data_IF_786583012822
#
_entry.id   IF_786583012822
#
_cell.length_a   1.000
_cell.length_b   1.000
_cell.length_c   1.000
_cell.angle_alpha   90.00
_cell.angle_beta   90.00
_cell.angle_gamma   90.00
#
_symmetry.space_group_name_H-M   'P 1'
#
loop_
_entity.id
_entity.type
_entity.pdbx_description
1 polymer ?
#
# COMPACT_ATOMS: atom_id res chain seq x y z
N UNK A 1 18.47 50.71 -33.41
CA UNK A 1 16.76 51.18 -34.09
C UNK A 1 16.23 50.36 -35.43
N UNK A 2 15.39 48.77 -35.38
CA UNK A 2 14.92 48.66 -36.46
C UNK A 2 16.16 47.38 -37.02
N UNK A 3 15.86 46.40 -37.55
CA UNK A 3 14.32 45.64 -37.66
C UNK A 3 14.39 44.41 -38.06
N UNK A 4 13.27 43.48 -37.53
CA UNK A 4 13.06 42.45 -37.82
C UNK A 4 12.40 42.45 -39.39
N UNK A 5 13.15 41.39 -40.37
CA UNK A 5 12.37 41.18 -41.55
C UNK A 5 12.41 39.62 -41.09
N UNK A 6 11.64 39.00 -41.31
CA UNK A 6 10.54 37.93 -41.24
C UNK A 6 10.15 37.50 -42.81
N UNK A 7 11.14 36.52 -43.81
CA UNK A 7 10.83 36.10 -44.92
C UNK A 7 10.90 36.49 -46.04
N UNK A 8 12.31 36.36 -46.56
CA UNK A 8 12.37 36.40 -47.98
C UNK A 8 12.13 35.05 -48.44
N UNK A 9 11.11 34.47 -49.07
CA UNK A 9 10.20 33.80 -50.01
C UNK A 9 10.97 32.76 -51.21
N UNK A 10 12.05 31.90 -50.85
CA UNK A 10 12.06 30.98 -51.57
C UNK A 10 11.40 29.69 -51.47
N UNK A 11 10.91 29.09 -52.38
CA UNK A 11 10.61 27.91 -52.77
C UNK A 11 9.44 26.70 -52.03
N UNK A 12 7.90 27.33 -52.31
CA UNK A 12 7.69 26.10 -52.61
C UNK A 12 7.12 24.88 -51.75
N UNK A 13 6.49 25.06 -51.04
CA UNK A 13 5.35 23.61 -50.67
C UNK A 13 4.43 23.57 -50.93
N UNK A 14 4.51 22.57 -52.09
CA UNK A 14 3.98 21.92 -53.13
C UNK A 14 2.06 22.04 -52.57
N UNK A 15 1.37 21.87 -53.49
CA UNK A 15 -0.20 22.39 -53.04
C UNK A 15 -0.54 21.27 -52.77
N UNK A 16 0.07 19.71 -52.40
CA UNK A 16 -0.25 18.81 -52.49
C UNK A 16 -0.42 18.02 -50.72
N UNK A 17 -0.23 19.19 -50.16
CA UNK A 17 -0.60 19.36 -48.37
C UNK A 17 -2.20 19.85 -47.91
N UNK A 18 -2.83 20.17 -48.69
CA UNK A 18 -4.46 20.99 -48.50
C UNK A 18 -5.17 20.01 -48.33
N UNK A 19 -5.40 18.86 -48.35
CA UNK A 19 -6.80 17.73 -48.21
C UNK A 19 -5.40 16.85 -47.48
N UNK A 20 -6.27 16.74 -45.99
CA UNK A 20 -6.56 16.21 -44.76
C UNK A 20 -6.67 17.30 -43.40
N UNK A 21 -7.55 18.00 -43.41
CA UNK A 21 -8.01 18.41 -42.28
C UNK A 21 -9.79 18.00 -42.38
N UNK A 22 -10.23 16.95 -42.34
CA UNK A 22 -11.71 16.17 -42.08
C UNK A 22 -11.66 16.69 -40.40
N UNK A 23 -12.09 17.36 -39.96
CA UNK A 23 -12.91 17.02 -38.95
C UNK A 23 -13.56 16.13 -38.60
N UNK A 24 -12.74 15.58 -37.74
CA UNK A 24 -13.52 14.13 -37.06
C UNK A 24 -14.21 14.53 -36.08
N UNK A 25 -16.10 14.53 -36.86
CA UNK A 25 -17.49 14.77 -35.75
C UNK A 25 -17.06 14.01 -34.93
N UNK A 26 -16.49 13.79 -33.79
CA UNK A 26 -16.81 12.79 -32.93
C UNK A 26 -18.51 12.64 -32.66
N UNK A 27 -19.18 11.89 -32.88
CA UNK A 27 -20.43 11.56 -32.74
C UNK A 27 -20.60 11.54 -31.25
N UNK A 28 -21.63 11.73 -30.85
CA UNK A 28 -21.98 11.86 -29.79
C UNK A 28 -22.45 10.05 -29.00
N UNK A 29 -22.22 9.46 -30.05
CA UNK A 29 -21.96 7.85 -29.81
C UNK A 29 -20.61 7.62 -29.30
N UNK A 30 -19.58 8.50 -29.77
CA UNK A 30 -18.14 7.96 -29.69
C UNK A 30 -17.77 8.31 -28.54
N UNK A 31 -18.39 9.46 -27.60
CA UNK A 31 -18.77 10.18 -26.52
C UNK A 31 -19.44 9.42 -25.33
N UNK A 32 -20.67 8.68 -25.78
CA UNK A 32 -21.25 7.72 -24.78
C UNK A 32 -20.46 6.87 -25.06
N UNK A 33 -20.00 5.62 -25.75
CA UNK A 33 -19.58 4.79 -25.41
C UNK A 33 -17.73 4.65 -24.92
N UNK A 34 -17.10 6.00 -25.12
CA UNK A 34 -15.71 6.56 -24.17
C UNK A 34 -16.26 6.18 -22.85
N UNK A 35 -17.80 7.44 -22.25
CA UNK A 35 -17.76 7.22 -21.57
C UNK A 35 -18.32 5.88 -20.53
N UNK A 36 -19.49 5.33 -21.30
CA UNK A 36 -19.59 3.93 -20.73
C UNK A 36 -18.17 2.80 -20.67
N UNK A 37 -17.14 2.84 -22.00
CA UNK A 37 -15.72 2.46 -21.11
C UNK A 37 -15.31 2.67 -19.41
N UNK A 38 -15.37 3.83 -19.38
CA UNK A 38 -14.70 4.39 -17.72
C UNK A 38 -15.67 4.38 -17.03
N UNK A 39 -17.16 3.80 -17.10
CA UNK A 39 -17.92 3.37 -15.94
C UNK A 39 -18.32 1.66 -15.67
N UNK A 40 -18.36 0.85 -17.24
CA UNK A 40 -17.19 -0.21 -17.12
C UNK A 40 -16.79 -0.83 -16.36
N UNK A 41 -15.69 0.20 -16.56
CA UNK A 41 -13.64 -0.05 -15.67
C UNK A 41 -13.97 0.43 -14.37
N UNK A 42 -15.25 1.87 -14.25
CA UNK A 42 -15.46 1.71 -12.70
C UNK A 42 -16.22 0.66 -11.51
N UNK A 43 -16.79 -0.23 -12.77
CA UNK A 43 -17.55 -1.09 -11.81
C UNK A 43 -16.92 -2.45 -11.74
N UNK A 44 -15.86 -2.46 -12.87
CA UNK A 44 -15.16 -4.28 -12.67
C UNK A 44 -14.06 -4.19 -11.64
N UNK A 45 -14.63 -5.39 -10.95
CA UNK A 45 -13.47 -6.43 -9.78
C UNK A 45 -12.46 -5.97 -10.61
N UNK A 46 -10.97 -5.10 -10.52
CA UNK A 46 -9.78 -5.37 -10.69
C UNK A 46 -8.96 -6.14 -9.97
N UNK A 47 -7.98 -6.93 -10.22
CA UNK A 47 -7.31 -7.58 -9.48
C UNK A 47 -6.76 -7.31 -8.11
N UNK A 48 -7.17 -6.60 -7.96
CA UNK A 48 -6.76 -5.62 -6.72
C UNK A 48 -7.99 -6.24 -5.38
N UNK A 49 -9.15 -6.35 -6.48
CA UNK A 49 -10.22 -7.65 -4.80
C UNK A 49 -10.06 -8.70 -4.51
N UNK A 50 -8.42 -9.49 -5.31
CA UNK A 50 -7.88 -11.08 -4.90
C UNK A 50 -7.08 -10.81 -3.53
N UNK A 51 -7.89 -11.14 -2.73
CA UNK A 51 -6.95 -11.25 -1.51
C UNK A 51 -6.39 -12.69 -1.24
N UNK A 52 -4.89 -12.31 -0.58
CA UNK A 52 -4.25 -13.81 -1.03
C UNK A 52 -4.88 -14.62 -0.10
N UNK A 53 -5.22 -15.93 -0.05
CA UNK A 53 -6.13 -16.81 0.92
C UNK A 53 -5.71 -17.06 2.22
N UNK A 54 -4.32 -16.87 2.68
CA UNK A 54 -4.45 -17.03 3.50
C UNK A 54 -4.45 -15.39 4.67
N UNK A 55 -4.75 -14.66 4.27
CA UNK A 55 -5.07 -13.49 4.54
C UNK A 55 -6.86 -13.59 4.86
N UNK A 56 -7.51 -13.59 3.80
CA UNK A 56 -8.53 -14.21 3.67
C UNK A 56 -9.15 -15.16 5.17
N UNK A 57 -8.40 -16.58 5.06
CA UNK A 57 -8.71 -17.16 6.11
C UNK A 57 -8.72 -16.56 7.33
N UNK A 58 -7.34 -15.57 7.72
CA UNK A 58 -7.41 -15.10 9.11
C UNK A 58 -8.19 -14.17 9.14
N UNK A 59 -8.92 -13.26 8.61
CA UNK A 59 -10.02 -12.64 8.75
C UNK A 59 -11.04 -12.69 9.05
N UNK A 60 -11.24 -14.14 8.37
CA UNK A 60 -12.17 -15.30 8.19
C UNK A 60 -12.39 -16.03 9.59
N UNK A 61 -11.29 -16.29 10.03
CA UNK A 61 -11.08 -17.03 11.56
C UNK A 61 -11.29 -15.94 12.82
N UNK A 62 -10.58 -14.64 12.57
CA UNK A 62 -11.18 -13.84 13.16
C UNK A 62 -12.53 -13.47 13.72
N UNK A 63 -13.38 -13.63 12.71
CA UNK A 63 -14.55 -13.19 12.67
C UNK A 63 -15.07 -13.89 12.96
N UNK A 64 -14.92 -15.23 12.89
CA UNK A 64 -15.82 -16.15 13.58
C UNK A 64 -15.71 -16.74 14.87
N UNK A 65 -14.45 -16.09 15.45
CA UNK A 65 -14.30 -16.12 16.37
C UNK A 65 -15.28 -14.82 17.25
N UNK A 66 -15.44 -13.99 16.91
CA UNK A 66 -16.25 -13.04 17.23
C UNK A 66 -18.22 -12.94 16.60
N UNK A 67 -18.42 -13.68 15.80
CA UNK A 67 -19.44 -13.66 15.19
C UNK A 67 -20.27 -14.97 15.19
N UNK A 68 -21.15 -15.63 15.61
CA UNK A 68 -21.77 -17.19 15.37
C UNK A 68 -22.09 -16.91 14.01
N UNK A 69 -21.36 -17.84 13.14
CA UNK A 69 -21.39 -18.13 11.75
C UNK A 69 -21.80 -19.22 11.10
N UNK A 70 -21.87 -20.39 12.63
CA UNK A 70 -22.40 -21.67 12.26
C UNK A 70 -23.65 -21.76 11.26
N UNK A 71 -23.27 -22.89 10.17
CA UNK A 71 -24.87 -23.10 9.29
C UNK A 71 -24.79 -22.13 8.38
N UNK A 72 -24.26 -20.51 8.41
CA UNK A 72 -24.21 -19.77 7.82
C UNK A 72 -23.50 -19.83 6.34
N UNK A 73 -24.04 -19.39 5.01
CA UNK A 73 -23.07 -19.41 3.54
C UNK A 73 -22.23 -17.97 3.61
N UNK A 74 -20.93 -18.63 3.44
CA UNK A 74 -20.30 -17.34 2.91
C UNK A 74 -19.91 -17.35 1.85
N UNK A 75 -20.62 -15.69 1.55
CA UNK A 75 -20.81 -14.97 0.21
C UNK A 75 -19.40 -14.46 -0.16
N UNK A 76 -19.04 -14.44 -1.54
CA UNK A 76 -17.75 -13.68 -2.32
C UNK A 76 -18.31 -13.28 -3.56
N UNK A 77 -18.81 -12.15 -3.69
CA UNK A 77 -19.64 -11.86 -4.93
C UNK A 77 -18.49 -10.72 -6.00
N UNK A 78 -17.64 -10.40 -5.19
CA UNK A 78 -16.59 -9.68 -5.78
C UNK A 78 -15.29 -10.51 -6.96
N UNK A 79 -15.50 -11.06 -8.21
CA UNK A 79 -15.05 -11.59 -8.56
C UNK A 79 -15.19 -11.38 -10.19
N UNK A 80 -14.11 -10.99 -10.62
CA UNK A 80 -14.13 -10.51 -12.28
C UNK A 80 -15.21 -11.27 -13.09
N UNK A 81 -16.03 -9.87 -13.50
CA UNK A 81 -16.82 -9.69 -14.57
C UNK A 81 -18.40 -10.31 -13.46
N UNK A 82 -18.10 -10.35 -11.62
CA UNK A 82 -19.09 -10.37 -11.02
C UNK A 82 -20.17 -9.18 -11.43
N UNK A 83 -21.16 -9.18 -10.77
CA UNK A 83 -22.09 -8.03 -10.18
C UNK A 83 -23.15 -8.44 -9.21
N UNK A 84 -22.29 -7.86 -7.86
CA UNK A 84 -23.07 -7.71 -6.78
C UNK A 84 -24.46 -7.89 -6.33
N UNK A 85 -25.06 -7.34 -7.49
CA UNK A 85 -26.73 -6.72 -7.48
C UNK A 85 -27.34 -7.63 -7.98
N UNK A 86 -26.99 -8.89 -8.70
CA UNK A 86 -27.51 -9.87 -9.17
C UNK A 86 -27.45 -11.36 -8.74
N UNK A 87 -26.94 -11.11 -7.31
CA UNK A 87 -26.56 -12.16 -6.69
C UNK A 87 -27.83 -12.70 -5.39
N UNK A 88 -28.22 -13.58 -5.23
CA UNK A 88 -29.29 -14.06 -4.39
C UNK A 88 -28.89 -14.33 -2.99
N UNK A 89 -29.12 -12.92 -2.28
CA UNK A 89 -28.93 -13.40 -0.44
C UNK A 89 -29.94 -14.06 0.01
N UNK A 90 -29.55 -14.69 0.00
CA UNK A 90 -30.61 -15.61 1.34
C UNK A 90 -30.35 -15.04 2.78
N UNK A 91 -31.43 -15.13 3.70
CA UNK A 91 -31.52 -14.76 5.06
C UNK A 91 -30.44 -15.72 5.91
N UNK A 92 -29.82 -16.45 5.25
CA UNK A 92 -28.81 -17.27 6.19
C UNK A 92 -27.46 -16.87 5.64
N UNK A 93 -26.93 -16.07 3.99
CA UNK A 93 -25.88 -15.50 3.85
C UNK A 93 -25.11 -14.51 4.36
N UNK A 94 -23.98 -13.97 4.49
CA UNK A 94 -23.01 -13.24 5.24
C UNK A 94 -22.29 -13.20 3.69
N UNK A 95 -21.97 -11.76 3.17
CA UNK A 95 -20.94 -11.55 3.02
C UNK A 95 -19.74 -11.09 3.62
N UNK A 96 -18.48 -11.86 3.25
CA UNK A 96 -17.29 -12.10 3.60
C UNK A 96 -16.32 -11.33 2.75
N UNK A 97 -16.21 -10.20 1.89
CA UNK A 97 -15.08 -10.68 0.33
C UNK A 97 -14.50 -8.69 0.69
N UNK A 98 -13.48 -8.74 0.00
CA UNK A 98 -12.95 -7.78 -0.62
C UNK A 98 -13.46 -6.82 -1.66
N UNK A 99 -14.18 -5.71 -1.62
CA UNK A 99 -14.71 -5.00 -3.01
C UNK A 99 -14.27 -4.29 -3.50
N UNK A 100 -14.24 -3.64 -5.08
CA UNK A 100 -13.62 -2.29 -4.99
C UNK A 100 -13.80 -1.16 -4.54
N UNK A 101 -13.07 -0.53 -3.73
CA UNK A 101 -12.99 0.04 -2.92
C UNK A 101 -13.22 1.77 -3.39
N UNK A 102 -13.42 2.13 -4.61
CA UNK A 102 -13.92 2.87 -5.41
C UNK A 102 -15.70 3.24 -5.09
N UNK A 103 -16.22 2.02 -4.94
CA UNK A 103 -17.63 1.95 -5.22
C UNK A 103 -17.98 1.15 -3.52
N UNK A 104 -17.51 1.19 -2.56
CA UNK A 104 -17.67 0.59 -1.10
C UNK A 104 -18.79 1.27 -0.56
N UNK A 105 -18.83 2.87 -0.83
CA UNK A 105 -19.98 2.95 -0.38
C UNK A 105 -21.89 3.33 -1.11
N UNK A 106 -21.25 2.79 -1.97
CA UNK A 106 -22.63 2.26 -2.83
C UNK A 106 -22.56 0.87 -2.39
N UNK A 107 -21.59 -0.57 -2.39
CA UNK A 107 -22.24 -0.99 -1.63
C UNK A 107 -22.85 -1.58 -0.72
N UNK A 108 -22.13 -0.72 0.59
CA UNK A 108 -22.67 -0.58 1.72
C UNK A 108 -23.96 -0.21 2.29
N UNK A 109 -24.29 0.90 1.01
CA UNK A 109 -25.83 1.51 0.79
C UNK A 109 -26.73 0.00 0.73
N UNK A 110 -26.03 -0.79 -0.47
CA UNK A 110 -27.30 -1.45 -1.21
C UNK A 110 -27.43 -2.83 -0.28
N UNK A 111 -26.23 -3.15 0.24
CA UNK A 111 -26.38 -4.56 1.34
C UNK A 111 -27.35 -3.88 2.44
N UNK A 112 -27.05 -2.59 2.90
CA UNK A 112 -27.95 -2.12 4.32
C UNK A 112 -29.51 -2.06 3.47
N UNK A 113 -29.92 -1.39 2.68
CA UNK A 113 -31.18 -1.48 1.97
C UNK A 113 -31.77 -3.06 1.68
N UNK A 114 -30.88 -3.83 1.56
CA UNK A 114 -31.43 -5.26 1.17
C UNK A 114 -31.59 -6.15 2.35
N UNK A 115 -30.68 -5.60 3.97
CA UNK A 115 -30.84 -6.31 4.63
C UNK A 115 -29.82 -7.28 5.08
N UNK A 116 -28.87 -7.16 4.22
CA UNK A 116 -27.85 -8.30 3.68
C UNK A 116 -26.56 -7.98 5.18
N UNK A 117 -26.55 -8.97 5.49
CA UNK A 117 -25.06 -9.10 6.20
C UNK A 117 -24.05 -8.98 5.83
N UNK A 118 -22.83 -7.93 6.34
CA UNK A 118 -21.65 -7.99 5.93
C UNK A 118 -20.41 -8.11 6.65
N UNK A 119 -19.24 -8.38 6.35
CA UNK A 119 -17.92 -7.86 6.35
C UNK A 119 -17.10 -7.88 5.49
N UNK A 120 -16.74 -6.81 5.09
CA UNK A 120 -16.50 -5.99 4.06
C UNK A 120 -14.24 -5.15 4.66
N UNK A 121 -13.94 -5.98 3.49
CA UNK A 121 -12.50 -5.31 2.92
C UNK A 121 -12.75 -3.50 2.87
N UNK A 122 -12.12 -2.74 3.39
CA UNK A 122 -11.55 -1.50 2.97
C UNK A 122 -10.51 -0.58 3.12
N UNK A 123 -9.95 0.52 2.52
CA UNK A 123 -9.28 1.62 2.90
C UNK A 123 -8.75 2.10 3.86
N UNK A 124 -8.01 1.84 4.56
CA UNK A 124 -7.65 2.71 5.97
C UNK A 124 -7.90 3.86 5.49
N UNK A 125 -6.94 4.91 4.57
CA UNK A 125 -7.18 6.24 4.67
C UNK A 125 -8.24 6.89 4.67
N UNK A 126 -9.59 6.27 3.99
CA UNK A 126 -10.91 6.53 3.51
C UNK A 126 -11.94 6.05 4.32
N UNK A 127 -11.82 5.42 4.99
CA UNK A 127 -12.56 4.53 5.67
C UNK A 127 -14.04 5.11 5.96
N UNK A 128 -13.87 6.43 6.84
CA UNK A 128 -14.76 6.88 7.20
C UNK A 128 -15.05 8.03 6.61
N UNK A 129 -14.75 7.98 5.13
CA UNK A 129 -15.12 9.24 4.50
C UNK A 129 -16.32 8.46 3.59
N UNK A 130 -17.13 7.47 3.47
CA UNK A 130 -17.96 6.70 2.78
C UNK A 130 -19.70 7.93 3.14
N UNK A 131 -20.72 7.92 1.98
CA UNK A 131 -21.82 8.86 2.38
C UNK A 131 -22.12 8.68 3.80
N UNK A 132 -22.11 7.16 3.81
CA UNK A 132 -22.75 6.29 5.33
C UNK A 132 -22.49 7.14 6.24
N UNK A 133 -20.97 6.98 6.43
CA UNK A 133 -20.01 7.62 7.99
C UNK A 133 -20.89 8.97 8.54
N UNK A 134 -21.48 9.91 7.40
CA UNK A 134 -22.70 10.97 8.38
C UNK A 134 -23.99 10.48 8.34
N UNK A 135 -24.95 9.58 8.29
CA UNK A 135 -26.09 8.89 8.70
C UNK A 135 -25.74 8.08 10.06
N UNK A 136 -26.73 8.74 10.80
CA UNK A 136 -26.62 8.57 12.23
C UNK A 136 -27.79 6.95 12.93
N UNK A 137 -28.49 6.68 11.42
CA UNK A 137 -29.57 5.69 11.78
C UNK A 137 -29.08 4.97 10.87
N UNK A 138 -27.70 4.70 10.20
CA UNK A 138 -27.32 3.43 9.82
C UNK A 138 -26.16 2.62 10.66
N UNK A 139 -26.84 1.63 10.91
CA UNK A 139 -26.28 -0.14 11.34
C UNK A 139 -24.46 -0.54 10.95
N UNK A 140 -23.88 0.16 11.30
CA UNK A 140 -22.29 -0.11 10.75
C UNK A 140 -21.62 0.47 11.46
N UNK A 141 -20.56 -0.21 11.47
CA UNK A 141 -19.06 -0.69 12.55
C UNK A 141 -17.74 0.03 11.20
N UNK A 142 -16.91 0.79 11.57
CA UNK A 142 -15.96 0.77 10.89
C UNK A 142 -14.36 0.20 11.80
N UNK A 143 -13.70 -1.11 11.79
CA UNK A 143 -12.66 -1.39 11.71
C UNK A 143 -11.34 -1.09 11.73
N UNK A 144 -10.65 -0.50 12.00
CA UNK A 144 -9.41 0.52 12.16
C UNK A 144 -8.95 -0.39 12.24
N UNK A 145 -7.72 -1.19 11.41
CA UNK A 145 -6.37 -1.35 11.82
C UNK A 145 -5.44 -1.30 11.00
N UNK A 146 -5.74 -0.40 9.98
CA UNK A 146 -4.87 0.48 9.09
C UNK A 146 -3.16 -0.95 8.70
N UNK A 147 -3.56 -2.20 8.50
CA UNK A 147 -2.42 -2.67 8.06
C UNK A 147 -2.22 -3.37 6.60
N UNK A 148 -0.75 -3.05 6.48
CA UNK A 148 -0.31 -3.22 5.02
C UNK A 148 -0.64 -4.42 4.62
N UNK A 149 -1.26 -4.80 3.08
CA UNK A 149 -1.60 -6.47 3.18
C UNK A 149 -1.00 -6.12 1.51
N UNK A 150 -0.48 -7.09 1.30
CA UNK A 150 0.21 -7.66 -0.40
C UNK A 150 -0.72 -8.15 -0.61
N UNK A 151 -1.13 -7.23 -1.56
CA UNK A 151 -2.48 -8.13 -2.97
C UNK A 151 -1.81 -8.91 -3.92
N UNK A 152 -2.03 -9.70 -4.76
CA UNK A 152 -1.90 -10.68 -5.62
C UNK A 152 -1.04 -9.98 -6.76
N UNK A 153 -1.65 -8.67 -6.82
CA UNK A 153 -0.48 -7.73 -8.06
C UNK A 153 0.16 -7.21 -7.66
N UNK A 154 0.81 -7.89 -6.24
CA UNK A 154 2.21 -7.20 -5.73
C UNK A 154 1.72 -5.85 -4.66
N UNK A 155 0.83 -5.07 -4.57
CA UNK A 155 -0.01 -3.77 -4.29
C UNK A 155 0.57 -4.08 -2.78
N UNK A 156 1.33 -2.74 -1.95
CA UNK A 156 0.89 -3.20 -0.51
C UNK A 156 -0.01 -1.70 -0.21
N UNK A 157 -0.84 -2.51 -0.08
CA UNK A 157 -2.44 -1.99 0.41
C UNK A 157 -2.64 -1.88 2.02
N UNK A 158 -2.99 -0.66 2.52
CA UNK A 158 -3.21 -0.29 3.47
C UNK A 158 -4.45 -0.50 4.35
N UNK A 159 -5.05 -1.84 4.80
CA UNK A 159 -6.13 -2.05 4.91
C UNK A 159 -6.61 -1.84 6.15
N UNK A 160 -8.02 -2.12 6.02
CA UNK A 160 -9.16 -1.81 7.14
C UNK A 160 -10.65 -2.68 6.80
N UNK A 161 -11.20 -2.33 7.81
CA UNK A 161 -12.55 -3.06 7.70
C UNK A 161 -14.28 -2.41 8.02
N UNK A 162 -15.31 -2.69 7.21
CA UNK A 162 -16.65 -2.41 7.98
C UNK A 162 -17.56 -3.67 7.74
N UNK A 163 -18.40 -3.26 8.70
CA UNK A 163 -19.54 -4.49 8.97
C UNK A 163 -20.55 -3.80 9.48
N UNK A 164 -22.24 -4.57 9.41
CA UNK A 164 -23.18 -4.18 10.01
C UNK A 164 -23.43 -5.52 10.78
N UNK A 165 -22.22 -6.27 11.45
CA UNK A 165 -22.44 -7.42 12.53
C UNK A 165 -22.64 -6.96 13.77
N UNK A 166 -21.99 -6.20 14.16
CA UNK A 166 -21.23 -5.15 15.08
C UNK A 166 -21.95 -4.35 16.20
N UNK A 167 -23.33 -4.21 16.06
CA UNK A 167 -24.27 -3.54 16.02
C UNK A 167 -24.38 -1.84 16.76
N UNK A 168 -24.06 -1.89 17.77
CA UNK A 168 -23.77 -0.43 19.04
C UNK A 168 -22.38 -0.18 18.53
N UNK A 169 -22.11 -0.63 18.36
CA UNK A 169 -20.37 -0.03 17.92
C UNK A 169 -20.04 0.45 16.59
N UNK A 170 -20.07 1.91 16.34
CA UNK A 170 -19.62 2.87 15.61
C UNK A 170 -18.02 2.58 14.89
N UNK A 171 -17.20 2.86 15.95
CA UNK A 171 -15.26 2.90 15.37
C UNK A 171 -15.27 1.55 16.39
N UNK A 172 -14.24 0.90 15.99
CA UNK A 172 -13.58 -0.03 16.58
C UNK A 172 -12.10 0.19 16.21
N UNK A 173 -11.25 0.21 16.82
CA UNK A 173 -9.20 -0.02 16.91
C UNK A 173 -9.22 -1.31 17.18
N UNK A 174 -9.05 -2.37 15.94
CA UNK A 174 -8.62 -3.60 16.47
C UNK A 174 -7.76 -4.55 16.28
N UNK A 175 -6.70 -4.35 17.44
CA UNK A 175 -5.18 -4.68 17.79
C UNK A 175 -5.30 -6.01 16.89
N UNK A 176 -6.24 -6.74 17.38
CA UNK A 176 -6.75 -8.65 17.39
C UNK A 176 -6.22 -8.83 15.54
N UNK A 177 -7.22 -7.96 14.97
CA UNK A 177 -7.21 -8.40 13.77
C UNK A 177 -5.97 -7.92 13.15
N UNK A 178 -5.30 -6.74 13.78
CA UNK A 178 -4.26 -5.86 13.06
C UNK A 178 -3.03 -7.32 12.73
N UNK A 179 -2.71 -7.90 14.60
CA UNK A 179 -1.96 -8.88 14.60
C UNK A 179 -2.21 -9.95 13.62
N UNK A 180 -3.39 -10.83 13.88
CA UNK A 180 -3.57 -12.18 12.78
C UNK A 180 -3.43 -11.55 11.49
N UNK A 181 -3.77 -10.20 10.90
CA UNK A 181 -3.42 -10.42 9.59
C UNK A 181 -2.16 -10.13 8.84
N UNK A 182 -1.33 -9.24 10.19
CA UNK A 182 -0.19 -8.77 10.28
C UNK A 182 1.27 -10.05 10.13
N UNK A 183 0.58 -10.98 10.94
CA UNK A 183 1.53 -11.82 11.30
C UNK A 183 1.41 -13.15 10.16
N UNK A 184 0.47 -13.09 9.15
CA UNK A 184 0.37 -13.63 8.19
C UNK A 184 1.01 -13.42 7.00
N UNK A 185 0.43 -11.79 6.57
CA UNK A 185 1.46 -11.22 5.80
C UNK A 185 2.57 -11.24 5.49
N UNK A 186 2.92 -11.14 7.30
CA UNK A 186 4.61 -11.36 7.36
C UNK A 186 5.15 -12.72 6.83
N UNK A 187 4.74 -13.58 6.74
CA UNK A 187 4.70 -15.15 6.71
C UNK A 187 5.15 -15.37 5.21
N UNK A 188 4.42 -14.77 4.65
CA UNK A 188 3.94 -14.80 3.66
C UNK A 188 5.09 -14.11 2.21
N UNK A 189 5.53 -13.02 3.29
CA UNK A 189 7.12 -12.10 2.85
C UNK A 189 7.96 -12.65 3.13
N UNK A 190 8.20 -13.71 4.11
CA UNK A 190 9.20 -15.03 4.66
C UNK A 190 9.55 -15.44 3.39
N UNK A 191 8.26 -16.61 2.97
CA UNK A 191 8.49 -17.51 2.16
C UNK A 191 9.07 -17.10 1.17
N UNK A 192 8.18 -16.00 0.43
CA UNK A 192 8.74 -15.31 -0.88
C UNK A 192 10.30 -15.46 -0.56
N UNK A 193 10.98 -14.67 0.25
CA UNK A 193 11.95 -14.65 0.07
C UNK A 193 12.94 -15.56 -0.32
N UNK A 194 14.06 -15.82 -1.57
CA UNK A 194 15.18 -16.38 -1.60
C UNK A 194 15.66 -16.54 -0.62
N UNK A 195 15.73 -17.41 -0.03
CA UNK A 195 16.75 -18.20 1.33
C UNK A 195 18.31 -18.16 0.28
N UNK A 196 19.39 -16.99 0.22
CA UNK A 196 20.42 -16.94 -0.26
C UNK A 196 21.27 -17.23 0.53
N UNK A 197 22.50 -18.11 0.69
CA UNK A 197 23.31 -18.12 1.91
C UNK A 197 23.81 -17.52 2.04
N UNK A 198 23.94 -16.99 3.82
CA UNK A 198 24.80 -15.73 3.78
C UNK A 198 26.24 -15.96 3.79
N UNK A 199 27.23 -15.47 3.00
CA UNK A 199 28.65 -15.50 2.63
C UNK A 199 29.00 -14.67 3.88
N UNK A 200 30.00 -15.11 5.20
CA UNK A 200 30.58 -14.57 5.48
C UNK A 200 32.37 -14.70 5.13
N UNK A 201 32.81 -13.15 5.05
CA UNK A 201 34.02 -12.84 4.78
C UNK A 201 35.13 -12.32 5.41
N UNK A 202 36.10 -13.13 5.68
CA UNK A 202 37.62 -12.73 5.88
C UNK A 202 37.53 -11.00 6.03
N UNK A 203 38.02 -10.00 7.79
CA UNK A 203 38.35 -8.78 7.21
C UNK A 203 38.93 -8.08 5.95
N UNK A 204 40.37 -9.26 5.78
CA UNK A 204 40.66 -8.97 4.51
C UNK A 204 40.22 -9.12 2.67
N UNK A 205 39.21 -9.41 2.97
CA UNK A 205 38.09 -9.82 1.53
C UNK A 205 37.37 -8.24 1.65
N UNK A 206 36.78 -7.86 0.58
CA UNK A 206 35.97 -6.80 0.42
C UNK A 206 35.67 -7.05 -1.00
N UNK A 207 34.01 -6.41 -1.27
CA UNK A 207 32.88 -6.17 -2.56
C UNK A 207 32.60 -5.05 -2.50
N UNK A 208 32.17 -4.88 -3.38
CA UNK A 208 31.20 -3.58 -3.58
C UNK A 208 30.12 -3.75 -2.68
N UNK A 209 29.26 -5.02 -2.51
CA UNK A 209 28.32 -4.69 -1.32
C UNK A 209 28.71 -4.32 -0.10
N UNK A 210 29.79 -4.77 0.51
CA UNK A 210 30.56 -4.78 1.67
C UNK A 210 30.55 -3.33 1.68
N UNK A 211 31.51 -2.74 0.92
CA UNK A 211 31.89 -1.57 0.99
C UNK A 211 30.82 -0.21 0.80
N UNK A 212 29.71 -0.43 -0.04
CA UNK A 212 28.16 0.26 -0.16
C UNK A 212 28.04 0.17 1.14
N UNK A 213 28.54 -0.86 1.90
CA UNK A 213 27.28 -0.50 3.28
C UNK A 213 28.21 0.38 4.35
N UNK A 214 29.31 0.75 4.12
CA UNK A 214 30.17 1.89 4.80
C UNK A 214 30.07 2.66 4.15
N UNK A 215 29.89 3.39 2.89
CA UNK A 215 30.03 4.34 2.06
C UNK A 215 28.58 4.76 2.35
N UNK A 216 27.41 4.60 2.96
CA UNK A 216 26.44 4.92 3.37
C UNK A 216 26.79 6.24 4.50
N UNK A 217 27.97 6.41 5.69
CA UNK A 217 28.12 6.68 6.90
C UNK A 217 29.49 7.11 7.16
N UNK A 218 30.62 6.91 5.92
CA UNK A 218 31.80 6.76 6.19
C UNK A 218 32.25 7.22 4.81
N UNK A 219 33.64 7.65 4.54
CA UNK A 219 34.07 7.77 3.52
C UNK A 219 35.45 6.56 3.74
N UNK A 220 36.03 6.11 2.70
CA UNK A 220 37.01 5.03 2.65
C UNK A 220 37.88 4.88 1.55
N UNK A 221 38.88 4.90 1.52
CA UNK A 221 39.85 5.07 0.61
C UNK A 221 41.06 3.86 0.68
N UNK A 222 40.93 3.40 -0.26
CA UNK A 222 41.85 1.65 -0.19
C UNK A 222 42.89 2.19 -1.19
N UNK A 223 44.14 2.20 -1.04
CA UNK A 223 45.10 2.48 -1.89
C UNK A 223 45.41 1.03 -2.56
N UNK A 224 46.18 1.19 -4.21
CA UNK A 224 45.98 0.57 -5.04
C UNK A 224 47.28 -0.92 -4.57
N UNK A 225 48.03 -0.27 -3.77
CA UNK A 225 49.19 -1.21 -3.36
C UNK A 225 48.82 -2.39 -2.22
N UNK A 226 47.77 -1.62 -1.45
CA UNK A 226 47.06 -2.33 -0.56
C UNK A 226 45.84 -3.38 -0.53
N UNK A 227 45.50 -3.73 -2.03
CA UNK A 227 44.60 -4.06 -3.06
C UNK A 227 44.88 -5.29 -4.07
N UNK A 228 44.40 -6.01 -4.24
CA UNK A 228 44.52 -7.32 -5.66
C UNK A 228 43.47 -7.99 -5.46
N UNK A 229 42.49 -7.75 -6.66
CA UNK A 229 41.47 -8.44 -7.30
C UNK A 229 41.37 -9.82 -7.20
N UNK A 230 40.36 -10.04 -6.51
CA UNK A 230 39.83 -11.91 -6.71
C UNK A 230 38.31 -11.89 -6.87
N UNK A 231 37.88 -12.85 -7.89
CA UNK A 231 36.73 -13.31 -8.15
C UNK A 231 36.19 -14.45 -7.18
N UNK A 232 37.33 -15.07 -6.77
CA UNK A 232 36.99 -16.04 -5.44
C UNK A 232 37.88 -16.49 -4.65
N UNK A 233 37.59 -16.78 -3.46
CA UNK A 233 38.55 -17.75 -2.66
C UNK A 233 38.82 -19.20 -3.04
N UNK A 234 40.15 -19.34 -2.34
CA UNK A 234 40.41 -21.10 -2.78
C UNK A 234 39.35 -22.02 -2.42
N UNK A 235 39.38 -21.02 -0.81
CA UNK A 235 38.16 -22.26 0.01
C UNK A 235 36.89 -22.34 -1.13
N UNK A 236 36.21 -21.43 -1.56
CA UNK A 236 35.17 -21.39 -2.20
C UNK A 236 35.68 -21.86 -3.63
N UNK A 237 36.36 -22.74 -4.44
CA UNK A 237 37.11 -23.17 -5.86
C UNK A 237 36.38 -24.53 -5.43
N UNK A 238 36.43 -25.02 -4.47
CA UNK A 238 35.91 -26.57 -3.80
C UNK A 238 34.76 -26.84 -4.12
N UNK A 239 33.85 -25.51 -4.16
CA UNK A 239 32.74 -25.47 -3.97
C UNK A 239 31.60 -24.91 -5.31
N UNK A 240 32.98 -24.84 -6.05
CA UNK A 240 32.24 -23.85 -7.54
C UNK A 240 31.63 -22.82 -7.21
N UNK A 241 32.29 -21.71 -5.88
CA UNK A 241 30.89 -20.55 -6.12
C UNK A 241 32.34 -19.48 -5.53
N UNK A 242 32.14 -18.32 -5.84
CA UNK A 242 32.62 -16.61 -5.95
C UNK A 242 32.43 -15.89 -5.47
N UNK A 243 32.74 -14.50 -5.21
CA UNK A 243 32.44 -13.46 -4.85
C UNK A 243 31.54 -12.67 -5.45
N UNK A 244 30.04 -12.43 -5.38
CA UNK A 244 28.84 -11.89 -6.32
C UNK A 244 29.40 -10.31 -6.60
N UNK A 245 29.61 -10.38 -7.72
CA UNK A 245 30.21 -9.27 -8.54
C UNK A 245 31.58 -9.07 -8.14
N UNK A 246 32.70 -10.33 -7.89
CA UNK A 246 34.05 -10.23 -7.77
C UNK A 246 34.57 -9.11 -6.42
N UNK A 247 35.46 -9.31 -6.01
CA UNK A 247 35.94 -8.74 -4.81
C UNK A 247 37.63 -8.23 -4.63
N UNK A 248 38.17 -7.89 -3.89
CA UNK A 248 39.91 -7.78 -3.38
C UNK A 248 40.17 -8.19 -1.97
N UNK A 249 41.04 -8.99 -1.95
CA UNK A 249 42.01 -8.79 -0.84
C UNK A 249 42.67 -7.46 -0.58
N UNK A 250 42.74 -7.20 0.74
CA UNK A 250 43.40 -6.02 1.11
C UNK A 250 44.67 -7.09 2.22
N UNK A 251 45.32 -5.54 2.08
CA UNK A 251 46.94 -5.88 3.09
C UNK A 251 46.07 -5.83 4.77
N UNK A 252 46.92 -6.16 5.78
CA UNK A 252 46.29 -6.29 6.45
C UNK A 252 46.26 -4.94 8.07
N UNK A 253 46.66 -4.28 7.10
CA UNK A 253 46.83 -2.71 7.73
C UNK A 253 45.45 -1.64 6.68
N UNK A 254 45.08 -2.12 5.79
CA UNK A 254 43.96 -1.74 4.81
C UNK A 254 42.43 -2.32 5.51
N UNK A 255 42.73 -3.67 5.86
CA UNK A 255 41.30 -4.10 6.25
C UNK A 255 41.55 -3.65 7.79
N UNK A 256 42.67 -3.64 8.62
CA UNK A 256 42.32 -2.72 9.84
C UNK A 256 41.40 -1.47 9.92
N UNK A 257 41.72 -1.05 8.85
CA UNK A 257 41.27 0.70 8.52
C UNK A 257 39.97 0.13 8.11
N UNK A 258 39.87 -0.44 7.29
CA UNK A 258 38.39 -0.72 7.02
C UNK A 258 37.11 -1.14 7.97
N UNK A 259 37.72 -1.97 9.22
CA UNK A 259 37.34 -2.50 10.27
C UNK A 259 36.72 -0.91 10.93
N UNK A 260 37.90 -0.06 11.26
CA UNK A 260 37.50 0.77 12.42
C UNK A 260 36.66 1.97 11.67
N UNK A 261 36.89 2.18 10.18
CA UNK A 261 35.36 3.31 9.72
C UNK A 261 34.77 2.32 9.35
N UNK A 262 34.41 0.82 8.91
CA UNK A 262 33.03 0.28 9.12
C UNK A 262 32.38 0.45 10.17
N UNK A 263 32.69 0.48 11.24
CA UNK A 263 31.93 0.52 12.53
C UNK A 263 31.44 1.58 13.04
N UNK A 264 32.55 2.95 12.66
CA UNK A 264 32.11 4.19 12.67
C UNK A 264 30.91 4.60 12.04
N UNK A 265 31.20 4.37 10.46
CA UNK A 265 30.07 4.09 9.27
C UNK A 265 28.30 3.91 9.82
N UNK A 266 28.34 2.36 10.24
CA UNK A 266 27.16 1.88 11.09
C UNK A 266 26.44 2.55 11.66
N UNK A 267 27.32 3.37 12.32
CA UNK A 267 27.00 4.04 14.13
C UNK A 267 26.44 5.78 13.47
N UNK A 268 27.34 5.78 12.44
CA UNK A 268 27.01 7.30 11.76
C UNK A 268 25.54 7.41 11.02
N UNK A 269 25.24 6.09 10.06
CA UNK A 269 24.13 5.82 9.71
C UNK A 269 23.16 5.86 10.18
N UNK A 270 23.05 4.75 11.60
CA UNK A 270 21.71 4.59 12.54
C UNK A 270 21.80 6.32 12.82
N UNK A 271 22.49 7.32 13.11
CA UNK A 271 22.34 8.47 14.42
C UNK A 271 21.45 9.09 12.64
N UNK A 272 21.87 9.23 11.87
CA UNK A 272 21.65 9.71 10.58
C UNK A 272 20.10 9.51 10.60
N UNK A 273 19.54 8.84 10.24
CA UNK A 273 18.53 8.19 10.33
C UNK A 273 17.84 8.02 11.33
N UNK A 274 18.09 7.81 12.75
CA UNK A 274 16.95 8.35 13.86
C UNK A 274 16.96 10.05 13.63
N UNK A 275 17.78 10.61 13.48
CA UNK A 275 17.82 12.29 13.20
C UNK A 275 16.87 12.89 12.13
N UNK A 276 17.07 12.07 11.07
CA UNK A 276 15.86 12.20 9.55
C UNK A 276 14.91 12.38 10.64
N UNK A 277 14.38 10.85 11.29
CA UNK A 277 13.21 10.52 11.80
C UNK A 277 12.61 11.88 12.36
N UNK A 278 13.38 12.03 13.78
CA UNK A 278 13.18 13.20 14.75
C UNK A 278 12.90 14.58 13.83
N UNK A 279 13.71 15.03 12.79
CA UNK A 279 13.03 15.97 12.40
C UNK A 279 12.10 16.24 11.07
N UNK A 280 11.81 15.26 10.79
CA UNK A 280 10.54 15.23 10.11
C UNK A 280 9.38 14.90 10.99
N UNK A 281 9.56 14.56 12.08
CA UNK A 281 8.85 14.19 13.11
C UNK A 281 8.40 16.15 13.75
N UNK A 282 9.40 16.80 14.13
CA UNK A 282 9.76 18.44 14.63
C UNK A 282 8.89 19.17 13.70
N UNK A 283 9.63 18.93 12.26
CA UNK A 283 8.88 19.70 11.33
C UNK A 283 7.17 19.59 10.91
N UNK A 284 6.72 18.45 10.81
CA UNK A 284 5.53 18.12 11.05
C UNK A 284 4.78 18.44 12.24
N UNK A 285 5.71 18.69 13.22
CA UNK A 285 4.60 19.54 14.38
C UNK A 285 4.86 20.32 14.30
N UNK A 286 5.90 21.43 14.04
CA UNK A 286 6.01 22.95 14.16
C UNK A 286 4.87 23.65 12.36
N UNK A 287 4.99 22.62 11.72
CA UNK A 287 4.08 23.45 10.38
C UNK A 287 2.20 22.68 10.58
N UNK A 288 1.99 22.31 12.07
CA UNK A 288 1.00 21.75 12.20
C UNK A 288 -0.17 22.55 12.43
N UNK A 289 -0.94 22.63 11.58
CA UNK A 289 -2.60 23.69 11.86
C UNK A 289 -3.07 22.82 12.52
N UNK A 290 -3.28 23.58 13.71
CA UNK A 290 -4.68 23.32 15.00
C UNK A 290 -5.96 23.98 14.82
N UNK A 291 -6.77 22.68 14.70
CA UNK A 291 -8.14 23.38 14.11
C UNK A 291 -8.78 23.67 16.17
N UNK A 292 -9.59 24.36 15.85
CA UNK A 292 -10.14 24.80 16.66
C UNK A 292 -11.73 24.70 17.06
N UNK A 293 -12.61 23.93 18.39
CA UNK A 293 -13.48 22.96 18.40
C UNK A 293 -14.66 24.66 17.98
N UNK A 294 -15.80 24.96 17.27
CA UNK A 294 -16.89 26.03 17.35
C UNK A 294 -17.82 25.39 18.38
N UNK A 295 -18.52 26.70 18.54
CA UNK A 295 -19.46 26.53 19.85
C UNK A 295 -20.79 25.64 19.24
N UNK A 296 -20.51 25.77 17.99
CA UNK A 296 -22.03 24.17 17.94
C UNK A 296 -21.28 23.34 17.95
N UNK A 297 -20.22 22.95 17.44
CA UNK A 297 -19.09 21.48 17.79
C UNK A 297 -19.19 20.98 19.32
N UNK A 298 -18.99 22.05 20.43
CA UNK A 298 -18.97 21.65 21.86
C UNK A 298 -20.18 21.75 22.61
N UNK A 299 -21.45 22.23 21.89
CA UNK A 299 -22.89 21.62 22.12
C UNK A 299 -23.54 20.01 22.19
N UNK A 300 -22.66 20.19 20.42
CA UNK A 300 -23.05 18.31 20.27
C UNK A 300 -22.42 17.46 20.94
N UNK A 301 -20.84 17.74 21.79
CA UNK A 301 -20.42 16.80 22.44
C UNK A 301 -20.97 17.28 23.56
N UNK A 302 -21.31 17.82 24.34
CA UNK A 302 -21.96 18.11 25.56
C UNK A 302 -23.61 17.31 25.30
N UNK A 303 -24.13 16.77 24.46
CA UNK A 303 -25.03 16.00 23.96
C UNK A 303 -25.03 14.65 24.01
N UNK A 304 -23.85 13.97 23.65
CA UNK A 304 -23.20 12.80 23.60
C UNK A 304 -23.36 12.20 24.70
N UNK A 305 -23.83 11.11 24.50
CA UNK A 305 -23.81 9.77 25.51
C UNK A 305 -25.21 10.37 26.97
N UNK A 306 -25.59 11.37 26.58
CA UNK A 306 -26.71 11.00 26.99
C UNK A 306 -28.07 10.27 26.57
N UNK A 307 -27.93 8.94 27.03
CA UNK A 307 -28.96 8.26 26.65
C UNK A 307 -30.42 8.74 27.74
N UNK A 308 -31.38 8.53 26.63
CA UNK A 308 -32.74 8.87 27.32
C UNK A 308 -33.28 8.85 28.67
N UNK A 309 -33.29 9.95 29.81
CA UNK A 309 -33.82 9.42 30.70
C UNK A 309 -35.32 9.43 31.08
N UNK A 310 -35.77 10.10 29.72
CA UNK A 310 -37.23 10.36 29.73
C UNK A 310 -37.99 9.03 29.00
N UNK A 311 -37.98 8.20 30.07
CA UNK A 311 -38.70 7.14 29.36
C UNK A 311 -39.10 6.18 30.80
N UNK A 312 -39.73 6.94 31.77
CA UNK A 312 -39.85 5.76 32.70
C UNK A 312 -41.91 6.37 32.47
#
# INVERSE_FOLDING_TARGET
MEQLQLFSDEEMLSEKKLKKRKGRQETLEDYDSFVKKFDQERAKTTDDCYTPPAIYEAVLDWLKSKVDLSGKEIMRPFYPGGDYKTELYHSNCVVVDNPPFSILSEITTFYIAMGVKFFLFAPALTLTSASIARRKNVDVTYIVCGVTVTYANGAGVNTSFVSNLFEDVRLWCCHELYKAVKDVNDQLLQDKKVNLPKYVYPNNVTSAALLGKIAKGADLKIMKDDCYQISQLQSQKRLGKGIFGNGFLLSDKAAAEKEVVGKEAIKNAAIEKAEKESKVAERAAAEAIVWELSESEKRIIKQLGKKNENNI
#
